data_IF_804622124451
#
_entry.id   IF_804622124451
#
_cell.length_a   1.000
_cell.length_b   1.000
_cell.length_c   1.000
_cell.angle_alpha   90.00
_cell.angle_beta   90.00
_cell.angle_gamma   90.00
#
_symmetry.space_group_name_H-M   'P 1'
#
loop_
_entity.id
_entity.type
_entity.pdbx_description
1 polymer ?
#
# COMPACT_ATOMS: atom_id res chain seq x y z
N UNK A 1 5.18 -5.26 79.21
CA UNK A 1 6.11 -5.18 79.07
C UNK A 1 7.00 -5.52 77.98
N UNK A 2 7.30 -4.96 77.28
CA UNK A 2 8.34 -5.30 76.76
C UNK A 2 8.23 -6.60 75.38
N UNK A 3 8.50 -6.19 74.26
CA UNK A 3 9.49 -6.96 72.63
C UNK A 3 10.67 -7.47 73.35
N UNK A 4 10.89 -8.64 72.34
CA UNK A 4 11.98 -9.07 72.06
C UNK A 4 11.03 -10.14 70.97
N UNK A 5 11.64 -10.65 69.39
CA UNK A 5 12.51 -9.87 68.83
C UNK A 5 12.85 -11.65 68.34
N UNK A 6 13.34 -11.50 66.75
CA UNK A 6 13.83 -12.11 65.68
C UNK A 6 13.13 -13.10 64.99
N UNK A 7 13.01 -12.28 63.95
CA UNK A 7 13.89 -13.10 62.20
C UNK A 7 13.04 -14.31 61.44
N UNK A 8 11.78 -13.76 60.92
CA UNK A 8 11.79 -14.75 59.44
C UNK A 8 12.66 -13.73 58.30
N UNK A 9 12.88 -15.18 57.34
CA UNK A 9 13.79 -15.15 56.51
C UNK A 9 13.15 -14.77 55.24
N UNK A 10 13.40 -13.32 54.35
CA UNK A 10 12.69 -13.08 53.03
C UNK A 10 12.58 -14.58 52.18
N UNK A 11 11.42 -14.63 51.82
CA UNK A 11 10.81 -15.19 50.32
C UNK A 11 9.86 -14.19 49.61
N UNK A 12 10.53 -13.20 48.78
CA UNK A 12 10.37 -12.57 48.03
C UNK A 12 10.39 -13.75 46.69
N UNK A 13 9.35 -14.03 46.59
CA UNK A 13 8.91 -14.42 44.94
C UNK A 13 8.23 -13.08 44.12
N UNK A 14 9.26 -13.07 43.73
CA UNK A 14 8.43 -11.42 42.44
C UNK A 14 7.81 -12.56 41.40
N UNK A 15 6.93 -12.52 41.38
CA UNK A 15 5.99 -13.06 39.99
C UNK A 15 6.36 -12.04 38.63
N UNK A 16 7.58 -12.23 38.16
CA UNK A 16 7.38 -11.38 36.94
C UNK A 16 6.43 -11.64 36.06
N UNK A 17 5.13 -11.18 36.19
CA UNK A 17 4.06 -11.05 35.50
C UNK A 17 4.99 -10.21 34.01
N UNK A 18 5.67 -11.40 33.04
CA UNK A 18 5.45 -10.79 31.84
C UNK A 18 4.22 -10.23 30.97
N UNK A 19 3.95 -9.03 31.21
CA UNK A 19 2.94 -8.16 30.10
C UNK A 19 3.63 -8.73 28.83
N UNK A 20 2.72 -9.86 27.62
CA UNK A 20 3.16 -9.61 26.96
C UNK A 20 2.27 -8.93 26.32
N UNK A 21 2.16 -7.67 26.33
CA UNK A 21 1.90 -6.81 24.81
C UNK A 21 2.17 -6.96 23.52
N UNK A 22 1.73 -8.02 23.08
CA UNK A 22 1.85 -7.99 21.40
C UNK A 22 1.32 -6.94 21.21
N UNK A 23 2.34 -5.52 21.13
CA UNK A 23 2.31 -4.57 20.06
C UNK A 23 2.00 -4.98 18.87
N UNK A 24 0.78 -5.92 18.75
CA UNK A 24 0.71 -5.54 16.88
C UNK A 24 0.91 -4.66 16.21
N UNK A 25 2.29 -4.80 15.38
CA UNK A 25 2.51 -3.82 14.29
C UNK A 25 1.60 -2.97 13.62
N UNK A 26 0.93 -1.77 14.74
CA UNK A 26 -0.33 -1.56 14.22
C UNK A 26 0.71 -0.83 12.56
N UNK A 27 -0.10 -1.53 11.29
CA UNK A 27 0.40 -1.21 9.87
C UNK A 27 0.33 0.58 10.14
N UNK A 28 1.14 1.20 9.71
CA UNK A 28 1.49 2.01 10.02
C UNK A 28 0.71 3.21 8.36
N UNK A 29 -0.50 2.58 8.39
CA UNK A 29 -1.02 2.83 7.19
C UNK A 29 -1.98 4.18 7.92
N UNK A 30 -2.50 5.53 7.56
CA UNK A 30 -3.73 6.07 7.63
C UNK A 30 -5.16 5.30 7.66
N UNK A 31 -5.68 6.05 8.74
CA UNK A 31 -6.96 5.20 9.13
C UNK A 31 -8.00 5.34 7.66
N UNK A 32 -7.56 6.80 7.26
CA UNK A 32 -8.34 7.46 6.05
C UNK A 32 -7.65 7.23 4.75
N UNK A 33 -7.27 5.94 4.65
CA UNK A 33 -6.20 5.68 3.53
C UNK A 33 -7.21 5.33 2.54
N UNK A 34 -8.27 4.92 2.72
CA UNK A 34 -9.84 4.72 1.42
C UNK A 34 -11.12 5.08 1.49
N UNK A 35 -11.31 5.89 1.13
CA UNK A 35 -12.71 6.89 0.83
C UNK A 35 -12.80 7.20 -0.51
N UNK A 36 -14.22 7.16 -0.56
CA UNK A 36 -14.83 7.39 -1.98
C UNK A 36 -14.14 8.85 -2.39
N UNK A 37 -13.23 9.12 -3.62
CA UNK A 37 -12.99 10.16 -4.59
C UNK A 37 -14.64 10.16 -5.38
N UNK A 38 -14.72 11.52 -6.23
CA UNK A 38 -15.44 11.71 -7.71
C UNK A 38 -14.70 10.61 -8.74
N UNK A 39 -15.97 9.64 -8.84
CA UNK A 39 -15.86 8.77 -10.24
C UNK A 39 -14.96 9.10 -11.28
N UNK A 40 -13.71 8.44 -11.88
CA UNK A 40 -13.16 8.65 -13.14
C UNK A 40 -14.48 8.95 -14.28
N UNK A 41 -14.63 9.70 -15.21
CA UNK A 41 -15.44 9.49 -16.58
C UNK A 41 -14.60 8.30 -17.31
N UNK A 42 -14.28 7.24 -17.49
CA UNK A 42 -13.50 6.24 -17.50
C UNK A 42 -14.00 5.25 -18.65
N UNK A 43 -14.36 5.04 -19.98
CA UNK A 43 -15.20 4.22 -20.65
C UNK A 43 -14.61 3.71 -21.53
N UNK A 44 -13.12 3.24 -21.84
CA UNK A 44 -12.36 2.85 -22.57
C UNK A 44 -10.81 1.92 -21.80
N UNK A 45 -10.48 1.10 -22.43
CA UNK A 45 -8.82 0.89 -21.77
C UNK A 45 -7.78 2.06 -22.51
N UNK A 46 -8.13 2.69 -23.59
CA UNK A 46 -7.06 3.89 -23.66
C UNK A 46 -7.72 5.04 -22.88
N UNK A 47 -8.82 4.95 -22.22
CA UNK A 47 -9.07 6.77 -21.47
C UNK A 47 -8.38 6.41 -20.28
N UNK A 48 -8.62 4.49 -19.66
CA UNK A 48 -7.82 4.53 -18.57
C UNK A 48 -6.61 4.23 -18.32
N UNK A 49 -5.65 4.05 -19.67
CA UNK A 49 -3.93 4.16 -20.10
C UNK A 49 -3.86 6.31 -19.68
N UNK A 50 -4.69 6.97 -20.74
CA UNK A 50 -4.39 8.03 -20.38
C UNK A 50 -4.62 8.47 -18.94
N UNK A 51 -5.62 8.39 -18.18
CA UNK A 51 -5.51 8.75 -16.94
C UNK A 51 -4.62 8.34 -15.99
N UNK A 52 -4.01 6.85 -15.99
CA UNK A 52 -3.19 6.22 -15.43
C UNK A 52 -2.04 7.03 -15.52
N UNK A 53 -2.00 7.73 -16.98
CA UNK A 53 -0.80 8.39 -17.01
C UNK A 53 -0.62 9.78 -16.49
N UNK A 54 -2.14 10.18 -16.37
CA UNK A 54 -2.04 12.01 -16.29
C UNK A 54 -1.90 12.22 -14.60
N UNK A 55 -1.75 11.14 -13.83
CA UNK A 55 -1.47 11.40 -12.19
C UNK A 55 0.19 11.11 -12.43
N UNK A 56 1.01 10.85 -13.03
CA UNK A 56 2.37 10.13 -13.13
C UNK A 56 3.26 11.33 -11.93
N UNK A 57 3.10 13.18 -13.10
CA UNK A 57 3.78 14.12 -11.78
C UNK A 57 3.37 13.85 -10.33
N UNK A 58 2.24 13.42 -9.49
CA UNK A 58 2.27 13.71 -8.21
C UNK A 58 3.42 12.47 -7.92
N UNK A 59 4.02 11.47 -8.59
CA UNK A 59 4.64 10.46 -8.17
C UNK A 59 6.03 11.02 -7.99
N UNK A 60 6.71 12.52 -8.60
CA UNK A 60 7.29 12.99 -9.07
C UNK A 60 9.01 12.70 -6.94
N UNK A 61 9.26 12.10 -7.43
CA UNK A 61 10.43 11.41 -5.79
C UNK A 61 10.17 10.71 -5.18
N UNK A 62 8.59 9.80 -5.87
CA UNK A 62 8.48 8.40 -4.97
C UNK A 62 9.41 7.38 -5.67
N UNK A 63 9.94 6.17 -5.01
CA UNK A 63 10.71 5.04 -5.67
C UNK A 63 9.37 4.25 -6.00
N UNK A 64 10.16 3.18 -6.73
CA UNK A 64 9.36 2.16 -7.68
C UNK A 64 7.77 1.27 -6.76
N UNK A 65 8.41 1.30 -5.63
CA UNK A 65 7.27 0.72 -4.15
C UNK A 65 6.17 2.15 -3.71
N UNK A 66 6.68 3.10 -3.89
CA UNK A 66 5.90 4.19 -2.97
C UNK A 66 4.81 4.72 -4.25
N UNK A 67 5.05 4.27 -5.69
CA UNK A 67 4.25 4.66 -6.97
C UNK A 67 3.49 3.81 -7.33
N UNK A 68 3.59 2.31 -6.89
CA UNK A 68 2.48 1.09 -7.40
C UNK A 68 1.62 1.74 -5.93
N UNK A 69 2.29 1.90 -4.76
CA UNK A 69 0.92 2.42 -3.96
C UNK A 69 -0.12 3.37 -4.12
N UNK A 70 0.77 4.17 -4.59
CA UNK A 70 0.02 5.20 -4.70
C UNK A 70 -0.63 5.47 -5.73
N UNK A 71 -0.58 5.14 -7.26
CA UNK A 71 -1.14 4.43 -8.14
C UNK A 71 -2.65 3.93 -7.90
N UNK A 72 -2.26 2.42 -6.69
CA UNK A 72 -3.60 1.93 -6.47
C UNK A 72 -4.74 2.47 -5.49
N UNK A 73 -4.17 3.19 -3.97
CA UNK A 73 -4.63 4.01 -3.68
C UNK A 73 -5.70 5.16 -4.69
N UNK A 74 -5.16 5.94 -5.39
CA UNK A 74 -6.06 6.53 -6.19
C UNK A 74 -7.18 6.19 -7.47
N UNK A 75 -6.49 5.24 -8.00
CA UNK A 75 -7.28 4.13 -8.75
C UNK A 75 -8.48 3.67 -8.15
N UNK A 76 -8.07 3.15 -7.07
CA UNK A 76 -9.48 2.66 -6.11
C UNK A 76 -10.26 3.54 -5.65
N UNK A 77 -9.80 4.07 -4.96
CA UNK A 77 -10.43 5.78 -4.74
C UNK A 77 -11.31 6.33 -5.68
N UNK A 78 -11.26 6.51 -7.27
CA UNK A 78 -12.06 6.63 -8.56
C UNK A 78 -12.87 5.60 -8.34
N UNK A 79 -13.53 4.29 -8.26
CA UNK A 79 -13.83 3.64 -8.40
C UNK A 79 -13.24 2.47 -9.21
N UNK A 80 -12.08 2.38 -9.74
CA UNK A 80 -11.10 1.03 -10.40
C UNK A 80 -11.40 -0.44 -9.56
N UNK A 81 -11.59 -1.27 -10.17
CA UNK A 81 -11.31 -2.80 -9.04
C UNK A 81 -10.00 -2.98 -9.96
N UNK A 82 -8.85 -2.35 -9.03
CA UNK A 82 -7.37 -2.42 -8.63
C UNK A 82 -6.81 -3.76 -7.92
N UNK A 83 -5.64 -3.76 -8.30
CA UNK A 83 -5.32 -4.73 -6.87
C UNK A 83 -3.73 -5.50 -7.49
N UNK A 84 -3.00 -5.74 -6.22
CA UNK A 84 -1.34 -5.54 -6.50
C UNK A 84 -0.83 -7.31 -7.23
N UNK A 85 -0.07 -7.15 -8.17
CA UNK A 85 0.06 -8.69 -8.51
C UNK A 85 1.88 -8.71 -8.19
N UNK A 86 2.07 -9.47 -7.77
CA UNK A 86 3.74 -9.72 -6.86
C UNK A 86 4.32 -10.66 -7.57
N UNK A 87 5.99 -10.79 -8.17
CA UNK A 87 6.35 -12.02 -8.71
C UNK A 87 7.61 -11.63 -7.64
N UNK A 88 8.45 -12.66 -6.90
CA UNK A 88 9.68 -12.41 -6.47
C UNK A 88 10.98 -13.20 -7.51
N UNK A 89 10.42 -13.18 -8.97
CA UNK A 89 11.22 -13.27 -9.87
C UNK A 89 10.29 -13.02 -10.92
N UNK A 90 10.85 -11.28 -11.44
CA UNK A 90 10.06 -10.74 -12.22
C UNK A 90 11.40 -10.82 -13.42
N UNK A 91 10.96 -11.18 -14.59
CA UNK A 91 11.61 -11.42 -15.93
C UNK A 91 12.83 -12.09 -15.73
N UNK A 92 12.83 -13.51 -15.16
CA UNK A 92 13.54 -14.52 -15.10
C UNK A 92 14.74 -14.07 -14.14
N UNK A 93 15.44 -12.35 -13.65
CA UNK A 93 16.14 -12.16 -12.80
C UNK A 93 16.69 -12.36 -11.26
N UNK A 94 15.70 -13.13 -10.72
CA UNK A 94 16.15 -13.39 -9.54
C UNK A 94 15.21 -12.81 -8.34
N UNK A 95 14.93 -11.03 -8.77
CA UNK A 95 14.62 -9.76 -8.23
C UNK A 95 12.96 -9.95 -8.42
N UNK A 96 12.56 -8.96 -6.88
CA UNK A 96 11.13 -9.26 -6.83
C UNK A 96 10.24 -7.77 -7.61
N UNK A 97 9.34 -8.02 -7.84
CA UNK A 97 8.73 -6.77 -8.91
C UNK A 97 6.96 -6.84 -7.87
N UNK A 98 6.30 -5.27 -7.87
CA UNK A 98 5.50 -5.17 -7.58
C UNK A 98 4.67 -4.35 -8.93
N UNK A 99 3.66 -4.66 -9.57
CA UNK A 99 2.86 -3.98 -10.41
C UNK A 99 1.12 -4.01 -10.34
N UNK A 100 0.51 -3.02 -10.87
CA UNK A 100 -0.74 -3.35 -10.81
C UNK A 100 -1.65 -4.04 -11.60
N UNK A 101 -3.06 -4.71 -11.39
CA UNK A 101 -3.64 -5.19 -12.34
C UNK A 101 -4.49 -4.48 -12.26
N UNK A 102 -5.47 -4.23 -13.12
CA UNK A 102 -6.82 -3.55 -13.39
C UNK A 102 -7.78 -4.11 -13.88
N UNK A 103 -8.65 -4.34 -13.81
CA UNK A 103 -10.13 -5.23 -14.44
C UNK A 103 -11.11 -4.12 -15.28
N UNK A 104 -10.79 -3.81 -16.19
CA UNK A 104 -11.71 -3.29 -17.03
C UNK A 104 -12.98 -3.12 -17.01
N UNK A 105 -13.50 -2.24 -17.52
CA UNK A 105 -15.40 -2.82 -17.85
C UNK A 105 -15.75 -3.90 -18.49
N UNK A 106 -15.19 -4.52 -19.29
CA UNK A 106 -15.31 -5.20 -20.64
C UNK A 106 -14.57 -6.66 -19.57
N UNK A 107 -13.99 -6.54 -18.14
CA UNK A 107 -13.60 -7.32 -17.54
C UNK A 107 -12.09 -8.15 -17.70
N UNK A 108 -11.89 -7.36 -18.63
CA UNK A 108 -10.00 -7.90 -19.40
C UNK A 108 -9.40 -7.15 -17.78
N UNK A 109 -8.23 -7.81 -17.71
CA UNK A 109 -7.03 -7.71 -16.48
C UNK A 109 -5.59 -6.69 -17.66
N UNK A 110 -5.89 -5.60 -17.00
CA UNK A 110 -4.59 -4.66 -18.01
C UNK A 110 -4.05 -4.62 -16.66
N UNK A 111 -2.08 -4.44 -17.18
CA UNK A 111 -1.34 -4.41 -16.30
C UNK A 111 -1.19 -2.93 -16.35
N UNK A 112 -0.88 -2.42 -14.80
CA UNK A 112 -0.48 -1.28 -14.75
C UNK A 112 1.11 -0.87 -13.89
N UNK A 113 2.05 -0.09 -15.10
CA UNK A 113 3.27 -0.27 -14.11
C UNK A 113 3.42 1.53 -14.12
N UNK A 114 3.49 2.08 -13.15
CA UNK A 114 3.84 3.57 -12.59
C UNK A 114 5.20 3.67 -12.86
N UNK A 115 5.75 3.05 -12.73
CA UNK A 115 7.11 2.89 -13.08
C UNK A 115 7.94 2.42 -14.17
N UNK A 116 7.07 2.59 -15.61
CA UNK A 116 7.29 2.33 -16.78
C UNK A 116 8.74 2.73 -17.38
N UNK A 117 9.08 3.84 -17.06
CA UNK A 117 10.00 4.19 -17.71
C UNK A 117 11.74 3.40 -16.74
N UNK A 118 11.78 3.39 -15.49
CA UNK A 118 12.41 2.91 -14.22
C UNK A 118 12.79 1.27 -14.38
N UNK A 119 11.57 1.01 -14.89
CA UNK A 119 11.49 -0.76 -15.53
C UNK A 119 11.65 -1.18 -16.49
N UNK A 120 12.00 -0.07 -17.45
CA UNK A 120 11.81 -0.35 -19.21
C UNK A 120 11.01 -1.14 -19.66
N UNK A 121 9.49 -1.16 -19.02
CA UNK A 121 8.53 -1.32 -19.80
C UNK A 121 7.70 -0.28 -20.84
N UNK A 122 7.65 -0.73 -22.06
CA UNK A 122 7.11 0.33 -23.21
C UNK A 122 5.88 1.27 -22.88
N UNK A 123 5.49 1.12 -21.66
CA UNK A 123 4.29 2.06 -21.18
C UNK A 123 4.03 1.71 -20.23
N UNK A 124 3.29 3.20 -19.51
CA UNK A 124 2.16 2.65 -17.80
C UNK A 124 1.45 1.56 -18.42
N UNK A 125 1.53 0.84 -19.10
CA UNK A 125 0.10 -0.65 -19.07
C UNK A 125 0.72 -1.52 -20.51
N UNK A 126 2.02 -2.21 -19.71
CA UNK A 126 2.47 -2.87 -20.58
C UNK A 126 1.93 -4.80 -20.59
N UNK A 127 1.84 -4.90 -22.01
CA UNK A 127 1.68 -6.10 -22.27
C UNK A 127 2.26 -7.50 -22.81
N UNK A 128 3.67 -7.13 -22.69
CA UNK A 128 4.28 -8.20 -22.36
C UNK A 128 4.19 -9.68 -21.35
N UNK A 129 4.65 -10.50 -21.93
CA UNK A 129 4.39 -11.87 -21.13
C UNK A 129 5.01 -11.83 -19.47
N UNK A 130 5.95 -11.05 -19.42
CA UNK A 130 6.05 -10.76 -17.56
C UNK A 130 5.66 -10.08 -16.57
N UNK A 131 4.22 -9.35 -17.53
CA UNK A 131 3.59 -8.37 -16.55
C UNK A 131 2.26 -8.88 -16.63
N UNK A 132 1.90 -10.52 -16.98
CA UNK A 132 0.59 -11.58 -17.19
C UNK A 132 1.22 -12.44 -16.25
N UNK A 133 2.50 -12.78 -15.62
CA UNK A 133 3.05 -13.87 -14.70
C UNK A 133 3.59 -13.15 -13.39
N UNK A 134 2.18 -13.27 -12.53
CA UNK A 134 2.85 -13.19 -11.04
C UNK A 134 2.46 -14.69 -10.31
N UNK A 135 2.93 -14.17 -9.52
CA UNK A 135 3.10 -15.41 -8.43
C UNK A 135 1.50 -15.32 -7.45
N UNK A 136 1.74 -14.45 -6.73
CA UNK A 136 0.52 -13.59 -5.96
C UNK A 136 -0.37 -12.44 -6.50
N UNK A 137 -1.37 -12.25 -5.82
CA UNK A 137 -2.24 -10.92 -6.32
C UNK A 137 -2.85 -10.92 -4.57
N UNK A 138 -2.34 -9.36 -4.76
CA UNK A 138 -2.96 -8.96 -3.06
C UNK A 138 -4.18 -7.95 -3.19
N UNK A 139 -4.92 -8.16 -2.63
CA UNK A 139 -6.63 -7.42 -2.88
C UNK A 139 -6.19 -5.47 -2.11
N UNK A 140 -5.34 -5.45 -1.49
CA UNK A 140 -5.05 -3.68 -0.91
C UNK A 140 -3.53 -3.45 -0.48
N UNK A 141 -3.06 -2.19 -0.16
CA UNK A 141 -1.81 -2.31 0.40
C UNK A 141 -1.81 -3.09 1.95
N UNK A 142 -2.51 -3.32 2.53
CA UNK A 142 -2.29 -4.05 4.10
C UNK A 142 -2.01 -5.13 3.68
N UNK A 143 -2.89 -5.87 2.82
CA UNK A 143 -2.41 -7.59 2.50
C UNK A 143 -1.19 -7.25 1.41
N UNK A 144 -0.44 -6.62 0.85
CA UNK A 144 0.49 -6.49 0.44
C UNK A 144 1.84 -6.81 1.46
N UNK A 145 1.62 -5.51 2.13
CA UNK A 145 2.00 -4.65 3.26
C UNK A 145 2.74 -6.15 4.42
N UNK A 146 1.82 -6.63 4.51
CA UNK A 146 1.85 -7.79 5.77
C UNK A 146 2.17 -9.06 4.89
N UNK A 147 2.21 -9.55 3.40
CA UNK A 147 3.17 -10.13 3.35
C UNK A 147 4.82 -10.14 2.67
N UNK A 148 4.91 -8.64 2.73
CA UNK A 148 6.42 -8.50 2.22
C UNK A 148 6.96 -7.36 2.92
N UNK A 149 7.94 -6.38 2.30
CA UNK A 149 8.73 -5.62 3.53
C UNK A 149 8.03 -4.59 4.06
N UNK A 150 7.10 -4.96 4.43
CA UNK A 150 6.08 -4.06 5.51
C UNK A 150 5.36 -2.91 4.93
N UNK A 151 4.67 -1.99 5.35
CA UNK A 151 4.09 -0.19 5.22
C UNK A 151 5.45 0.33 4.49
N UNK A 152 6.43 0.09 5.44
CA UNK A 152 7.60 1.35 4.63
C UNK A 152 7.89 1.47 3.70
N UNK A 153 8.11 0.36 2.51
CA UNK A 153 8.51 -0.06 1.45
C UNK A 153 7.23 1.06 0.84
N UNK A 154 6.21 1.00 1.44
CA UNK A 154 5.41 1.63 0.38
C UNK A 154 4.64 3.03 0.49
N UNK A 155 5.01 3.83 1.61
CA UNK A 155 4.33 4.47 2.76
C UNK A 155 4.55 6.21 1.62
N UNK A 156 4.31 6.33 0.31
CA UNK A 156 4.37 7.52 -0.01
C UNK A 156 3.75 8.84 0.84
N UNK A 157 2.77 8.25 1.35
CA UNK A 157 2.15 8.88 2.09
C UNK A 157 2.97 9.87 3.80
N UNK A 158 4.04 9.36 3.73
CA UNK A 158 5.03 9.60 4.55
C UNK A 158 5.79 10.77 4.06
N UNK A 159 5.62 11.44 2.42
CA UNK A 159 6.67 11.80 1.83
C UNK A 159 5.91 13.32 2.02
N UNK A 160 6.46 14.35 2.22
CA UNK A 160 5.59 15.92 2.37
C UNK A 160 4.30 16.08 1.01
N UNK A 161 5.39 15.37 0.12
CA UNK A 161 4.15 16.00 -1.71
C UNK A 161 3.04 15.07 -1.41
N UNK A 162 3.09 13.40 -0.59
CA UNK A 162 2.46 12.59 -0.41
C UNK A 162 0.96 13.27 0.54
N UNK A 163 1.56 13.25 1.49
CA UNK A 163 1.22 13.78 2.69
C UNK A 163 0.11 15.01 2.24
N UNK A 164 0.54 16.18 1.67
CA UNK A 164 -0.10 16.90 1.09
C UNK A 164 -1.29 16.39 0.12
N UNK A 165 -1.05 15.49 -0.42
CA UNK A 165 -1.90 15.25 -1.58
C UNK A 165 -2.93 14.21 -0.88
N UNK A 166 -2.98 13.32 0.35
CA UNK A 166 -4.03 12.73 0.78
C UNK A 166 -4.79 13.71 1.65
N UNK A 167 -4.48 14.68 2.10
CA UNK A 167 -4.97 15.75 3.39
C UNK A 167 -5.50 16.64 2.46
N UNK A 168 -5.33 17.09 1.22
CA UNK A 168 -6.41 17.84 0.32
C UNK A 168 -7.45 17.05 0.04
N UNK A 169 -7.50 15.59 -0.42
CA UNK A 169 -8.21 14.87 -0.92
C UNK A 169 -9.51 14.30 -0.18
N UNK A 170 -8.90 14.18 1.64
CA UNK A 170 -9.28 13.62 2.50
C UNK A 170 -10.47 14.92 2.91
N UNK A 171 -9.99 15.99 2.97
CA UNK A 171 -10.75 17.36 3.04
C UNK A 171 -11.78 17.21 2.31
N UNK A 172 -11.74 17.37 0.77
CA UNK A 172 -12.42 17.03 -0.70
C UNK A 172 -13.71 16.64 -0.29
N UNK A 173 -13.34 15.40 0.21
CA UNK A 173 -14.13 13.95 0.40
C UNK A 173 -15.42 14.20 2.16
N UNK A 174 -14.60 14.79 2.88
CA UNK A 174 -15.32 15.36 4.34
C UNK A 174 -16.14 16.26 3.84
N UNK A 175 -15.79 17.51 2.61
CA UNK A 175 -16.76 18.44 2.65
C UNK A 175 -18.16 18.02 1.51
N UNK A 176 -17.70 16.94 0.90
CA UNK A 176 -18.87 16.38 -0.03
C UNK A 176 -20.26 15.51 0.93
N UNK A 177 -19.34 15.22 2.46
CA UNK A 177 -20.40 14.25 3.07
C UNK A 177 -21.19 15.24 3.81
N UNK A 178 -21.40 16.82 4.35
CA UNK A 178 -21.57 18.10 4.26
C UNK A 178 -22.80 18.67 3.94
#
# INVERSE_FOLDING_TARGET
DAMRGVTFPLGVIAVLLICGCMESATVDIPDEYYFEMKKADVDSPVELIRFAASIRPYTTGFTVSEKVAFFEWYLKNRGFNVNFAYSNDFRDSGSEHIWLVLKNKLGENMAIEPSYIEMEAASVSPTTQEYKRYQKKFADIYELSKNTGGSEQYAWWKKSSGQKLLNENVMLYKKSEL
#
